data_IF_605531554605
#
_entry.id   IF_605531554605
#
_cell.length_a   1.000
_cell.length_b   1.000
_cell.length_c   1.000
_cell.angle_alpha   90.00
_cell.angle_beta   90.00
_cell.angle_gamma   90.00
#
_symmetry.space_group_name_H-M   'P 1'
#
loop_
_entity.id
_entity.type
_entity.pdbx_description
1 polymer ?
#
# COMPACT_ATOMS: atom_id res chain seq x y z
N UNK A 1 9.00 -12.09 -34.73
CA UNK A 1 9.51 -12.42 -33.78
C UNK A 1 8.68 -12.40 -32.75
N UNK A 2 7.51 -13.47 -31.87
CA UNK A 2 6.60 -13.26 -30.99
C UNK A 2 7.25 -13.49 -29.78
N UNK A 3 7.31 -12.32 -29.13
CA UNK A 3 7.54 -12.68 -27.41
C UNK A 3 6.91 -13.79 -26.83
N UNK A 4 7.26 -14.68 -26.91
CA UNK A 4 6.15 -15.93 -25.67
C UNK A 4 5.46 -15.32 -24.59
N UNK A 5 4.30 -15.56 -24.77
CA UNK A 5 3.49 -15.12 -23.56
C UNK A 5 4.34 -16.26 -22.43
N UNK A 6 4.08 -15.31 -21.00
CA UNK A 6 4.44 -16.17 -20.19
C UNK A 6 3.71 -17.46 -19.56
N UNK A 7 4.24 -18.53 -19.31
CA UNK A 7 3.72 -19.63 -18.89
C UNK A 7 2.79 -19.76 -17.84
N UNK A 8 1.48 -19.82 -17.40
CA UNK A 8 0.70 -19.39 -16.75
C UNK A 8 0.74 -20.14 -15.54
N UNK A 9 1.68 -21.29 -15.22
CA UNK A 9 1.98 -21.69 -14.37
C UNK A 9 3.16 -21.70 -13.30
N UNK A 10 4.18 -20.33 -14.21
CA UNK A 10 5.24 -20.16 -12.54
C UNK A 10 4.41 -19.68 -11.61
N UNK A 11 4.57 -19.79 -10.23
CA UNK A 11 4.10 -19.79 -9.17
C UNK A 11 5.28 -18.90 -8.46
N UNK A 12 6.74 -18.39 -8.68
CA UNK A 12 7.22 -17.69 -8.62
C UNK A 12 6.95 -16.30 -8.67
N UNK A 13 7.04 -15.75 -7.72
CA UNK A 13 6.68 -13.93 -7.57
C UNK A 13 7.81 -13.21 -8.34
N UNK A 14 7.61 -12.45 -9.30
CA UNK A 14 9.23 -11.55 -10.00
C UNK A 14 9.43 -10.95 -9.16
N UNK A 15 10.88 -11.35 -9.65
CA UNK A 15 12.11 -10.12 -8.90
C UNK A 15 11.47 -8.67 -8.96
N UNK A 16 10.88 -8.10 -10.19
CA UNK A 16 10.67 -6.88 -10.39
C UNK A 16 9.18 -6.72 -9.21
N UNK A 17 8.72 -7.75 -8.74
CA UNK A 17 7.31 -7.33 -8.16
C UNK A 17 7.76 -7.77 -6.96
N UNK A 18 8.57 -8.56 -6.54
CA UNK A 18 9.41 -8.47 -4.83
C UNK A 18 9.93 -6.69 -4.52
N UNK A 19 10.79 -6.41 -5.48
CA UNK A 19 11.36 -5.45 -5.63
C UNK A 19 10.72 -3.53 -5.16
N UNK A 20 9.77 -3.64 -6.43
CA UNK A 20 8.62 -2.46 -6.21
C UNK A 20 7.51 -2.65 -5.48
N UNK A 21 7.28 -4.04 -4.94
CA UNK A 21 6.63 -4.68 -3.50
C UNK A 21 7.09 -4.14 -2.43
N UNK A 22 8.42 -4.52 -1.80
CA UNK A 22 9.15 -4.26 -0.59
C UNK A 22 9.41 -2.86 -0.42
N UNK A 23 10.04 -2.15 -1.71
CA UNK A 23 10.74 -0.81 -2.06
C UNK A 23 10.23 0.20 -1.26
N UNK A 24 9.03 -0.12 -2.23
CA UNK A 24 7.77 1.51 -1.19
C UNK A 24 7.64 1.20 0.16
N UNK A 25 8.00 0.06 0.61
CA UNK A 25 7.85 0.09 2.05
C UNK A 25 8.81 0.51 3.42
N UNK A 26 10.07 0.79 3.02
CA UNK A 26 11.09 0.96 3.55
C UNK A 26 10.97 2.27 3.70
N UNK A 27 10.28 3.26 3.48
CA UNK A 27 10.26 4.39 3.80
C UNK A 27 9.26 4.59 4.61
N UNK A 28 8.36 3.79 5.11
CA UNK A 28 7.39 4.13 6.47
C UNK A 28 8.16 3.49 7.14
N UNK A 29 8.69 2.00 7.42
CA UNK A 29 9.59 1.78 8.10
C UNK A 29 10.44 2.58 8.96
N UNK A 30 11.64 2.77 7.60
CA UNK A 30 12.03 4.31 8.17
C UNK A 30 11.76 5.16 9.08
N UNK A 31 10.44 5.84 8.49
CA UNK A 31 9.87 7.01 8.85
C UNK A 31 9.32 6.60 10.74
N UNK A 32 8.69 5.36 11.09
CA UNK A 32 8.30 4.63 11.88
C UNK A 32 9.53 4.41 13.02
N UNK A 33 11.26 3.74 12.61
CA UNK A 33 11.90 3.99 13.54
C UNK A 33 12.57 4.91 13.59
N UNK A 34 12.51 6.00 12.95
CA UNK A 34 13.11 7.44 13.00
C UNK A 34 12.08 8.46 14.04
N UNK A 35 11.15 7.99 13.87
CA UNK A 35 10.17 8.60 15.30
C UNK A 35 10.74 8.59 16.90
N UNK A 36 11.18 6.85 16.84
CA UNK A 36 11.63 6.82 17.98
C UNK A 36 13.01 6.75 18.42
N UNK A 37 14.26 7.09 17.87
CA UNK A 37 15.64 7.37 17.61
C UNK A 37 15.76 8.68 17.20
N UNK A 38 14.88 9.19 16.67
CA UNK A 38 15.86 10.26 16.21
C UNK A 38 15.18 11.68 17.64
N UNK A 39 16.20 12.73 17.65
CA UNK A 39 15.86 13.75 18.56
C UNK A 39 14.46 14.75 17.84
N UNK A 40 14.33 15.50 18.84
CA UNK A 40 13.13 16.69 18.09
C UNK A 40 14.13 17.27 17.30
N UNK A 41 13.86 17.77 16.23
CA UNK A 41 11.95 18.12 15.84
C UNK A 41 12.01 16.90 14.56
N UNK A 42 12.63 16.13 14.92
CA UNK A 42 13.30 14.86 13.46
C UNK A 42 11.78 13.67 13.62
N UNK A 43 11.21 13.30 14.94
CA UNK A 43 10.36 12.74 14.89
C UNK A 43 8.92 13.28 14.01
N UNK A 44 8.66 14.71 14.40
CA UNK A 44 7.38 15.01 13.68
C UNK A 44 7.83 15.16 12.03
N UNK A 45 9.11 15.66 11.73
CA UNK A 45 9.03 15.58 10.21
C UNK A 45 8.93 13.68 9.65
N UNK A 46 9.61 12.76 10.88
CA UNK A 46 9.64 11.72 10.34
C UNK A 46 7.69 10.94 10.15
N UNK A 47 6.72 11.85 10.83
CA UNK A 47 5.18 11.11 10.82
C UNK A 47 4.70 12.03 9.82
N UNK A 48 4.99 13.04 8.97
CA UNK A 48 4.93 14.10 8.21
C UNK A 48 5.17 13.21 6.76
N UNK A 49 6.18 12.46 6.54
CA UNK A 49 6.99 11.79 5.75
C UNK A 49 6.12 10.45 5.63
N UNK A 50 5.91 10.03 6.49
CA UNK A 50 4.94 9.07 6.44
C UNK A 50 3.36 8.80 6.07
N UNK A 51 2.82 10.34 6.51
CA UNK A 51 1.83 10.52 5.94
C UNK A 51 1.68 10.52 4.43
N UNK A 52 2.50 11.46 4.05
CA UNK A 52 3.07 11.81 2.67
C UNK A 52 3.30 10.76 1.37
N UNK A 53 4.36 9.76 1.77
CA UNK A 53 4.62 8.61 1.38
C UNK A 53 3.49 7.59 1.52
N UNK A 54 3.19 7.20 2.88
CA UNK A 54 2.02 6.46 2.53
C UNK A 54 0.20 6.52 1.87
N UNK A 55 0.59 7.94 1.65
CA UNK A 55 -0.30 8.31 0.99
C UNK A 55 -0.51 8.26 -0.36
N UNK A 56 0.81 7.95 -1.08
CA UNK A 56 1.15 8.40 -2.08
C UNK A 56 1.04 6.65 -2.81
N UNK A 57 1.87 5.75 -1.55
CA UNK A 57 1.58 4.53 -2.47
C UNK A 57 0.22 3.89 -2.38
N UNK A 58 -0.21 4.28 -1.11
CA UNK A 58 -2.12 3.60 -1.24
C UNK A 58 -3.06 4.51 -2.69
N UNK A 59 -2.27 5.71 -2.94
CA UNK A 59 -3.23 6.14 -4.44
C UNK A 59 -2.30 5.21 -5.55
N UNK A 60 -1.18 5.19 -5.98
CA UNK A 60 0.02 4.39 -6.89
C UNK A 60 -0.92 2.78 -6.74
N UNK A 61 -1.27 1.78 -5.63
CA UNK A 61 -2.33 1.18 -5.29
C UNK A 61 -3.20 0.85 -5.92
N UNK A 62 -3.93 2.34 -5.87
CA UNK A 62 -5.43 2.29 -6.31
C UNK A 62 -5.56 2.23 -7.81
N UNK A 63 -4.39 3.37 -8.04
CA UNK A 63 -3.85 3.37 -9.78
C UNK A 63 -3.80 2.32 -10.33
N UNK A 64 -2.81 1.12 -9.50
CA UNK A 64 -2.20 -0.35 -9.64
C UNK A 64 -3.86 -1.28 -10.58
N UNK A 65 -4.52 -1.26 -9.48
CA UNK A 65 -5.53 -1.69 -9.76
C UNK A 65 -6.71 -1.64 -10.76
N UNK A 66 -6.81 -0.34 -11.14
CA UNK A 66 -7.44 0.72 -11.85
C UNK A 66 -7.11 0.14 -13.17
N UNK A 67 -5.53 0.61 -13.57
CA UNK A 67 -4.81 0.14 -14.74
C UNK A 67 -4.84 -1.53 -15.03
N UNK A 68 -4.79 -2.22 -13.82
CA UNK A 68 -5.48 -3.46 -14.36
C UNK A 68 -6.55 -4.33 -14.93
N UNK A 69 -7.64 -3.29 -14.51
CA UNK A 69 -9.11 -3.39 -15.27
C UNK A 69 -9.05 -3.11 -16.85
N UNK A 70 -8.30 -1.60 -17.39
CA UNK A 70 -8.39 -1.12 -18.64
C UNK A 70 -7.60 -2.41 -19.58
N UNK A 71 -6.47 -3.20 -18.87
CA UNK A 71 -6.18 -4.36 -19.70
C UNK A 71 -6.79 -5.73 -19.66
N UNK A 72 -7.93 -5.63 -18.87
CA UNK A 72 -8.61 -6.99 -18.56
C UNK A 72 -9.99 -6.64 -18.49
N UNK A 73 -10.85 -5.79 -19.16
CA UNK A 73 -11.49 -5.80 -18.87
C UNK A 73 -12.80 -6.38 -18.10
N UNK A 74 -12.59 -7.98 -18.47
CA UNK A 74 -13.59 -8.98 -17.33
C UNK A 74 -12.92 -8.88 -16.03
N UNK A 75 -11.51 -8.22 -15.64
CA UNK A 75 -11.46 -8.60 -14.43
C UNK A 75 -11.87 -6.94 -13.88
N UNK A 76 -12.88 -6.07 -14.40
CA UNK A 76 -12.83 -4.21 -14.46
C UNK A 76 -14.00 -4.36 -13.54
N UNK A 77 -14.54 -5.36 -12.51
CA UNK A 77 -15.92 -5.52 -11.58
C UNK A 77 -15.81 -4.16 -10.73
N UNK A 78 -17.46 -4.01 -10.96
CA UNK A 78 -17.83 -2.53 -10.06
C UNK A 78 -17.53 -2.79 -8.90
N UNK A 79 -16.92 -4.09 -7.99
CA UNK A 79 -15.84 -4.60 -6.55
C UNK A 79 -14.75 -3.86 -7.26
N UNK A 80 -14.46 -4.49 -7.76
CA UNK A 80 -12.94 -3.46 -8.10
C UNK A 80 -12.58 -1.94 -8.13
N UNK A 81 -13.22 -1.58 -8.81
CA UNK A 81 -13.71 0.07 -9.42
C UNK A 81 -13.73 0.17 -7.95
N UNK A 82 -14.86 0.07 -7.49
CA UNK A 82 -14.90 0.62 -5.76
C UNK A 82 -13.83 0.42 -4.91
N UNK A 83 -13.10 -0.23 -5.35
CA UNK A 83 -11.82 -0.55 -4.24
C UNK A 83 -10.60 0.17 -4.50
N UNK A 84 -10.37 0.35 -5.63
CA UNK A 84 -9.09 1.50 -6.24
C UNK A 84 -9.73 2.86 -5.67
N UNK A 85 -11.37 3.37 -5.53
CA UNK A 85 -11.77 4.59 -5.77
C UNK A 85 -11.65 4.68 -3.89
N UNK A 86 -11.64 3.68 -3.43
CA UNK A 86 -11.77 3.71 -1.92
C UNK A 86 -9.67 3.78 -1.59
N UNK A 87 -9.10 3.63 -2.17
CA UNK A 87 -7.75 3.49 -1.72
C UNK A 87 -7.40 4.82 -2.44
N UNK A 88 -7.97 5.71 -3.36
CA UNK A 88 -7.28 6.82 -3.48
C UNK A 88 -8.07 8.09 -2.82
N UNK A 89 -9.20 7.56 -2.09
CA UNK A 89 -9.89 8.88 -1.73
C UNK A 89 -9.28 8.57 -0.09
N UNK A 90 -9.30 7.38 0.92
CA UNK A 90 -8.51 7.03 1.95
C UNK A 90 -7.14 7.82 2.05
N UNK A 91 -6.52 7.38 0.95
CA UNK A 91 -5.25 8.18 1.18
C UNK A 91 -5.13 10.04 1.13
N UNK A 92 -6.44 10.61 -0.19
CA UNK A 92 -6.41 12.07 0.08
C UNK A 92 -7.07 12.67 1.08
N UNK A 93 -8.12 11.71 1.85
CA UNK A 93 -8.59 11.99 3.47
C UNK A 93 -7.37 12.25 4.41
N UNK A 94 -6.56 11.31 4.19
CA UNK A 94 -4.83 11.21 4.96
C UNK A 94 -4.41 12.44 5.30
N UNK A 95 -4.12 13.11 3.82
CA UNK A 95 -3.37 14.43 3.03
C UNK A 95 -4.43 15.28 4.42
N UNK A 96 -6.15 15.46 4.06
CA UNK A 96 -6.49 16.44 4.33
C UNK A 96 -6.96 16.88 5.82
N UNK A 97 -6.53 15.58 6.69
CA UNK A 97 -7.18 15.60 8.46
C UNK A 97 -6.00 16.50 8.61
N UNK A 98 -6.57 17.39 9.66
CA UNK A 98 -5.29 18.27 10.52
C UNK A 98 -4.45 17.37 11.43
N UNK A 99 -5.11 16.37 11.92
CA UNK A 99 -4.86 15.35 12.88
C UNK A 99 -3.76 14.42 12.69
N UNK A 100 -2.33 14.38 12.98
CA UNK A 100 -1.54 13.56 12.42
C UNK A 100 -1.94 11.87 12.85
N UNK A 101 -2.32 11.70 13.90
CA UNK A 101 -2.62 10.49 14.89
C UNK A 101 -3.62 10.10 13.94
N UNK A 102 -5.01 10.73 13.41
CA UNK A 102 -5.61 10.48 12.68
C UNK A 102 -5.52 10.21 11.02
N UNK A 103 -4.62 10.91 10.73
CA UNK A 103 -4.41 10.71 9.19
C UNK A 103 -3.37 9.27 9.11
N UNK A 104 -2.18 9.22 10.03
CA UNK A 104 -1.58 7.93 9.95
C UNK A 104 -2.50 6.82 10.50
N UNK A 105 -3.59 6.77 11.27
CA UNK A 105 -4.75 5.66 11.28
C UNK A 105 -5.43 5.35 10.26
N UNK A 106 -5.45 6.58 9.42
CA UNK A 106 -6.62 6.17 8.13
C UNK A 106 -5.43 5.14 7.06
N UNK A 107 -4.17 5.95 7.17
CA UNK A 107 -3.67 4.78 6.10
C UNK A 107 -3.29 3.52 6.69
N UNK A 108 -2.88 3.53 8.01
CA UNK A 108 -2.92 1.84 8.48
C UNK A 108 -4.31 0.69 8.03
N UNK A 109 -5.29 1.60 8.56
CA UNK A 109 -6.78 1.36 7.95
C UNK A 109 -6.93 0.99 6.32
N UNK A 110 -5.80 1.93 5.34
CA UNK A 110 -6.23 1.55 3.97
C UNK A 110 -5.36 0.68 3.78
N UNK A 111 -4.44 0.63 4.05
CA UNK A 111 -2.48 -0.58 3.67
C UNK A 111 -3.85 -1.62 4.58
N UNK A 112 -4.00 -2.14 5.41
CA UNK A 112 -4.56 -3.32 6.07
C UNK A 112 -6.08 -3.77 4.80
N UNK A 113 -6.78 -2.80 4.49
CA UNK A 113 -7.71 -3.07 3.44
C UNK A 113 -7.43 -3.44 2.14
N UNK A 114 -6.31 -2.35 1.61
CA UNK A 114 -5.60 -3.29 0.51
C UNK A 114 -5.00 -4.50 0.27
N UNK A 115 -4.77 -4.88 1.20
CA UNK A 115 -3.64 -6.31 1.66
C UNK A 115 -5.12 -7.27 1.55
N UNK A 116 -6.17 -7.56 2.32
CA UNK A 116 -7.74 -8.03 2.42
C UNK A 116 -8.21 -8.16 0.56
N UNK A 117 -7.86 -7.20 -0.11
CA UNK A 117 -8.67 -6.76 -1.03
C UNK A 117 -8.30 -7.08 -1.72
N UNK A 118 -7.15 -7.03 -2.93
CA UNK A 118 -6.16 -7.18 -3.17
C UNK A 118 -5.48 -8.37 -3.63
N UNK A 119 -5.75 -9.18 -2.56
CA UNK A 119 -5.55 -10.85 -1.92
C UNK A 119 -6.90 -11.44 -2.77
N UNK A 120 -8.13 -10.86 -2.24
CA UNK A 120 -9.42 -10.82 -2.72
C UNK A 120 -9.72 -11.43 -4.36
N UNK A 121 -8.95 -10.22 -4.57
CA UNK A 121 -9.24 -9.94 -6.01
C UNK A 121 -7.83 -10.68 -7.07
N UNK A 122 -6.96 -10.82 -6.33
CA UNK A 122 -5.87 -11.96 -6.89
C UNK A 122 -6.74 -13.61 -6.89
N UNK A 123 -7.15 -13.83 -5.84
CA UNK A 123 -7.72 -15.03 -5.55
C UNK A 123 -8.98 -15.58 -6.47
N UNK A 124 -9.36 -14.58 -7.55
CA UNK A 124 -10.64 -14.35 -8.23
C UNK A 124 -10.14 -14.43 -9.61
N UNK A 125 -8.68 -14.46 -9.93
CA UNK A 125 -8.32 -14.08 -10.95
C UNK A 125 -8.51 -11.98 -11.64
N UNK A 126 -8.85 -11.17 -10.66
CA UNK A 126 -9.11 -9.86 -10.61
C UNK A 126 -7.82 -8.75 -10.03
N UNK A 127 -7.33 -9.38 -10.47
CA UNK A 127 -5.43 -8.99 -10.13
C UNK A 127 -4.49 -9.89 -10.59
N UNK A 128 -3.08 -9.12 -10.64
CA UNK A 128 -1.94 -10.21 -10.50
C UNK A 128 -2.52 -11.61 -10.03
N UNK A 129 -1.88 -12.88 -10.19
CA UNK A 129 -1.82 -13.63 -9.44
C UNK A 129 -0.84 -13.80 -8.30
N UNK A 130 0.08 -13.57 -8.10
CA UNK A 130 1.20 -13.37 -7.92
C UNK A 130 1.04 -12.43 -6.10
N UNK A 131 0.13 -11.28 -6.35
CA UNK A 131 -0.84 -11.10 -5.22
C UNK A 131 -1.14 -11.26 -4.42
N UNK A 132 -1.91 -12.68 -4.46
CA UNK A 132 -2.28 -13.66 -3.40
C UNK A 132 -1.30 -13.86 -2.65
N UNK A 133 -0.19 -13.93 -2.92
CA UNK A 133 1.02 -14.42 -1.60
C UNK A 133 1.85 -13.14 -1.43
N UNK A 134 1.78 -11.93 -2.27
CA UNK A 134 2.53 -10.72 -1.87
C UNK A 134 2.01 -9.81 -0.83
N UNK A 135 0.93 -9.80 -1.23
CA UNK A 135 0.35 -8.29 -0.88
C UNK A 135 -0.12 -8.31 0.87
N UNK A 136 -0.43 -8.88 1.33
CA UNK A 136 -0.33 -9.07 2.86
C UNK A 136 0.76 -9.03 3.83
N UNK A 137 2.09 -9.69 3.32
CA UNK A 137 3.24 -9.17 3.95
C UNK A 137 3.98 -8.01 3.91
N UNK A 138 3.68 -7.91 2.20
CA UNK A 138 3.71 -6.37 1.88
C UNK A 138 3.46 -5.28 2.57
N UNK A 139 2.20 -5.54 2.74
CA UNK A 139 1.62 -4.16 3.16
C UNK A 139 1.26 -3.94 4.64
N UNK A 140 1.30 -5.39 5.45
CA UNK A 140 1.71 -5.39 6.87
C UNK A 140 2.98 -4.83 7.05
N UNK A 141 4.11 -4.76 6.42
CA UNK A 141 5.38 -4.06 6.51
C UNK A 141 5.29 -2.68 6.62
N UNK A 142 4.57 -1.83 6.12
CA UNK A 142 3.86 -0.72 5.63
C UNK A 142 3.32 -0.22 6.79
N UNK A 143 2.02 -0.87 7.51
CA UNK A 143 1.43 -1.05 8.51
C UNK A 143 1.89 -0.63 9.77
N UNK A 144 3.32 -1.75 10.12
CA UNK A 144 3.60 -1.75 11.09
C UNK A 144 4.54 -0.56 11.54
N UNK A 145 5.17 -0.01 10.26
CA UNK A 145 6.01 1.28 10.70
C UNK A 145 4.87 2.54 10.62
N UNK A 146 3.57 2.37 9.71
CA UNK A 146 2.94 3.19 10.15
C UNK A 146 2.16 3.60 11.78
N UNK A 147 1.78 2.08 12.15
CA UNK A 147 1.87 1.77 13.95
C UNK A 147 2.69 2.61 14.51
N UNK A 148 4.26 2.22 14.08
CA UNK A 148 5.10 3.15 14.79
C UNK A 148 4.89 4.51 14.94
N UNK A 149 4.97 5.06 13.84
CA UNK A 149 4.70 6.43 13.71
C UNK A 149 2.74 6.49 14.73
N UNK A 150 2.25 6.18 14.78
CA UNK A 150 0.59 6.22 14.82
C UNK A 150 1.06 6.26 16.70
N UNK A 151 1.95 5.32 17.29
CA UNK A 151 2.20 5.16 18.94
C UNK A 151 2.85 6.28 19.52
N UNK A 152 3.94 6.96 18.06
CA UNK A 152 4.75 7.95 18.54
C UNK A 152 3.78 9.44 18.81
N UNK A 153 2.91 9.12 17.67
CA UNK A 153 2.25 10.75 17.97
C UNK A 153 0.92 10.70 19.08
N UNK A 154 0.74 9.98 19.57
CA UNK A 154 -0.78 9.86 20.54
C UNK A 154 -0.11 9.72 21.80
N UNK A 155 1.50 9.73 21.93
CA UNK A 155 2.60 9.64 23.26
C UNK A 155 3.22 10.97 23.40
N UNK A 156 3.53 11.56 22.49
CA UNK A 156 4.48 12.97 22.59
C UNK A 156 3.67 13.89 21.80
#
# INVERSE_FOLDING_TARGET
MATRAPNSTDRSIPIDSLVFGYGPMLPLVAAGVGTWVLPAPWGVLAVRLAIIWGALILSFIGGVRRGFGFARPDASTAVEIAAAVAYVTVAGLALLVPYAATAVALLAAGYALAALLDRRAALRGNAPAHFARLRVPQLLIGCAGLAACWAWAVTR
#
